data_IF_631410894913
#
_entry.id   IF_631410894913
#
_cell.length_a   1.000
_cell.length_b   1.000
_cell.length_c   1.000
_cell.angle_alpha   90.00
_cell.angle_beta   90.00
_cell.angle_gamma   90.00
#
_symmetry.space_group_name_H-M   'P 1'
#
loop_
_entity.id
_entity.type
_entity.pdbx_description
1 polymer ?
#
# COMPACT_ATOMS: atom_id res chain seq x y z
N UNK A 1 -15.11 3.38 -10.12
CA UNK A 1 -13.76 3.47 -9.44
C UNK A 1 -12.89 2.46 -10.86
N UNK A 2 -11.65 2.73 -11.72
CA UNK A 2 -10.63 1.51 -12.04
C UNK A 2 -9.99 0.90 -11.12
N UNK A 3 -9.36 1.94 -10.24
CA UNK A 3 -8.29 1.66 -9.17
C UNK A 3 -8.63 1.87 -8.14
N UNK A 4 -8.45 1.70 -6.64
CA UNK A 4 -8.12 2.18 -5.68
C UNK A 4 -6.50 2.49 -5.08
N UNK A 5 -5.74 4.01 -4.93
CA UNK A 5 -5.23 3.88 -4.92
C UNK A 5 -4.33 4.15 -3.92
N UNK A 6 -5.75 4.37 -2.64
CA UNK A 6 -5.05 4.60 -1.15
C UNK A 6 -5.97 2.98 0.14
N UNK A 7 -5.11 2.10 -0.07
CA UNK A 7 -5.38 0.72 1.17
C UNK A 7 -4.31 0.65 1.79
N UNK A 8 -5.25 -0.01 3.14
CA UNK A 8 -4.38 -0.52 3.83
C UNK A 8 -4.47 -2.06 4.47
N UNK A 9 -3.86 -2.77 5.19
CA UNK A 9 -3.38 -3.77 5.52
C UNK A 9 -2.82 -3.89 7.17
N UNK A 10 -3.61 -5.09 7.54
CA UNK A 10 -2.37 -5.91 8.81
C UNK A 10 -1.48 -5.56 8.80
N UNK A 11 -0.23 -4.94 7.73
CA UNK A 11 0.33 -4.56 8.45
C UNK A 11 0.71 -3.11 8.77
N UNK A 12 -0.48 -2.44 8.59
CA UNK A 12 -0.37 -1.41 9.65
C UNK A 12 -1.76 -1.33 10.52
N UNK A 13 -2.71 -0.64 10.08
CA UNK A 13 -3.85 -0.35 10.73
C UNK A 13 -5.18 -0.53 9.95
N UNK A 14 -4.95 -1.48 8.60
CA UNK A 14 -5.81 -2.48 8.12
C UNK A 14 -6.31 -3.13 9.12
N UNK A 15 -7.82 -3.87 8.33
CA UNK A 15 -8.47 -5.10 9.75
C UNK A 15 -8.49 -6.04 8.23
N UNK A 16 -7.89 -6.19 6.73
CA UNK A 16 -7.62 -7.26 6.34
C UNK A 16 -6.17 -7.21 6.06
N UNK A 17 -6.26 -8.55 5.76
CA UNK A 17 -4.60 -9.15 5.37
C UNK A 17 -4.42 -8.68 3.72
N UNK A 18 -3.39 -7.84 2.64
CA UNK A 18 -3.21 -7.86 1.47
C UNK A 18 -3.87 -8.15 0.61
N UNK A 19 -3.62 -10.18 0.69
CA UNK A 19 -4.15 -10.64 0.09
C UNK A 19 -5.95 -10.80 -0.21
N UNK A 20 -6.35 -10.33 0.97
CA UNK A 20 -8.06 -10.07 1.28
C UNK A 20 -8.14 -8.65 0.56
N UNK A 21 -7.37 -7.84 0.43
CA UNK A 21 -7.25 -6.50 -0.22
C UNK A 21 -7.43 -6.99 -1.40
N UNK A 22 -6.75 -7.68 -2.12
CA UNK A 22 -6.87 -8.06 -3.68
C UNK A 22 -8.08 -9.13 -3.99
N UNK A 23 -8.49 -9.74 -2.98
CA UNK A 23 -9.30 -10.62 -3.21
C UNK A 23 -11.08 -9.65 -3.63
N UNK A 24 -11.00 -8.52 -2.58
CA UNK A 24 -11.82 -7.26 -2.50
C UNK A 24 -12.21 -6.68 -3.38
N UNK A 25 -10.90 -6.06 -3.99
CA UNK A 25 -10.70 -5.27 -5.04
C UNK A 25 -11.49 -6.06 -6.27
N UNK A 26 -10.87 -7.49 -6.59
CA UNK A 26 -11.55 -8.06 -8.02
C UNK A 26 -13.28 -8.51 -7.57
N UNK A 27 -13.60 -8.85 -6.29
CA UNK A 27 -14.90 -8.65 -6.47
C UNK A 27 -15.21 -7.44 -6.74
N UNK A 28 -15.21 -6.52 -6.49
CA UNK A 28 -15.83 -5.01 -6.91
C UNK A 28 -15.20 -4.83 -8.52
N UNK A 29 -14.91 -5.34 -8.91
CA UNK A 29 -14.58 -5.35 -10.64
C UNK A 29 -13.68 -3.82 -10.66
N UNK A 30 -13.03 -3.84 -9.89
CA UNK A 30 -11.22 -3.38 -9.94
C UNK A 30 -10.45 -3.59 -11.07
N UNK A 31 -9.94 -3.24 -11.52
CA UNK A 31 -8.26 -3.35 -12.64
C UNK A 31 -7.27 -2.78 -11.80
N UNK A 32 -7.01 -2.61 -10.96
CA UNK A 32 -5.80 -2.22 -9.75
C UNK A 32 -6.11 -1.76 -8.54
N UNK A 33 -4.97 -2.37 -7.47
CA UNK A 33 -4.94 -1.45 -6.02
C UNK A 33 -3.58 -1.13 -5.94
N UNK A 34 -3.41 0.08 -5.38
CA UNK A 34 -2.48 0.36 -4.61
C UNK A 34 -2.14 -0.52 -2.83
N UNK A 35 -1.45 -0.99 -2.36
CA UNK A 35 -1.16 -1.36 -1.23
C UNK A 35 -0.11 0.37 -0.10
N UNK A 36 -1.07 1.37 0.71
CA UNK A 36 0.06 2.35 1.25
C UNK A 36 -0.31 2.17 2.72
N UNK A 37 0.31 1.22 3.15
CA UNK A 37 0.64 0.45 4.78
C UNK A 37 0.98 1.86 5.01
N UNK A 38 0.72 2.53 6.93
CA UNK A 38 1.22 3.83 6.90
C UNK A 38 2.36 2.88 7.48
N UNK A 39 4.11 3.95 7.31
CA UNK A 39 5.65 3.85 6.89
C UNK A 39 6.19 2.65 7.21
N UNK A 40 5.61 1.26 6.25
CA UNK A 40 6.22 0.13 6.14
C UNK A 40 5.94 -0.41 4.57
N UNK A 41 6.54 -0.95 4.08
CA UNK A 41 6.14 -1.76 2.97
C UNK A 41 6.34 -3.14 2.91
N UNK A 42 6.22 -3.86 3.95
CA UNK A 42 6.44 -5.44 4.06
C UNK A 42 5.30 -6.17 3.57
N UNK A 43 4.35 -5.54 3.41
CA UNK A 43 3.06 -6.21 3.04
C UNK A 43 3.07 -6.06 1.11
N UNK A 44 3.82 -5.68 0.90
CA UNK A 44 4.09 -5.55 -0.95
C UNK A 44 4.78 -7.09 -1.56
N UNK A 45 5.37 -7.80 -0.98
CA UNK A 45 5.32 -9.32 -1.49
C UNK A 45 4.13 -10.14 -1.97
N UNK A 46 3.24 -10.23 -0.43
CA UNK A 46 2.11 -10.54 -0.67
C UNK A 46 0.76 -10.07 -1.23
N UNK A 47 1.04 -8.91 -1.38
CA UNK A 47 -0.37 -8.17 -2.13
C UNK A 47 0.19 -8.41 -3.57
N UNK A 48 1.57 -8.06 -4.52
CA UNK A 48 2.00 -8.01 -5.19
C UNK A 48 1.43 -9.50 -6.02
N UNK A 49 1.65 -10.63 -5.10
CA UNK A 49 1.64 -12.37 -5.54
C UNK A 49 -0.27 -12.54 -5.58
N UNK A 50 -1.31 -11.52 -4.76
CA UNK A 50 -2.30 -11.94 -4.78
C UNK A 50 -3.23 -11.25 -5.49
N UNK A 51 -2.59 -9.88 -6.30
CA UNK A 51 -3.31 -9.41 -7.24
C UNK A 51 -3.15 -10.11 -8.59
N UNK A 52 -1.59 -10.32 -8.80
CA UNK A 52 -1.44 -11.30 -9.78
C UNK A 52 -2.10 -12.30 -9.69
N UNK A 53 -2.60 -13.25 -8.78
CA UNK A 53 -3.72 -14.45 -8.80
C UNK A 53 -5.23 -13.72 -9.21
N UNK A 54 -5.61 -12.32 -8.68
CA UNK A 54 -6.95 -12.16 -9.40
C UNK A 54 -6.74 -11.48 -10.84
N UNK A 55 -5.39 -11.17 -11.12
CA UNK A 55 -5.22 -10.48 -12.94
C UNK A 55 -5.60 -8.72 -11.89
N UNK A 56 -5.28 -8.43 -11.11
CA UNK A 56 -5.02 -7.08 -10.58
C UNK A 56 -3.47 -6.23 -11.26
N UNK A 57 -3.82 -5.46 -11.72
CA UNK A 57 -2.55 -4.36 -11.09
C UNK A 57 -2.66 -4.20 -10.02
N UNK A 58 -1.02 -4.04 -9.42
CA UNK A 58 -0.21 -4.09 -8.25
C UNK A 58 0.49 -2.88 -8.21
N UNK A 59 0.10 -1.57 -7.65
CA UNK A 59 0.66 -0.33 -7.36
C UNK A 59 1.30 -0.41 -5.89
N UNK A 60 2.84 -0.58 -6.22
CA UNK A 60 3.14 -0.55 -4.64
C UNK A 60 3.38 1.10 -4.21
N UNK A 61 3.02 1.49 -2.97
CA UNK A 61 3.07 2.44 -2.49
C UNK A 61 3.23 2.70 -0.71
N UNK A 62 3.20 3.94 -0.22
CA UNK A 62 3.28 3.59 1.26
C UNK A 62 2.67 5.11 1.81
N UNK A 63 2.65 5.15 2.92
CA UNK A 63 1.81 6.53 3.13
C UNK A 63 2.42 6.68 3.92
N UNK A 64 3.46 8.10 4.11
CA UNK A 64 4.48 8.13 5.20
C UNK A 64 3.52 9.35 6.34
N UNK A 65 4.01 8.86 7.17
CA UNK A 65 3.45 10.05 8.30
C UNK A 65 4.48 10.46 8.86
N UNK A 66 3.89 12.34 8.15
CA UNK A 66 5.17 13.48 8.40
C UNK A 66 4.79 14.41 9.01
N UNK A 67 5.08 15.41 9.25
CA UNK A 67 4.89 16.75 10.14
C UNK A 67 5.30 18.08 9.02
N UNK A 68 4.75 18.87 9.08
CA UNK A 68 4.82 20.31 8.76
C UNK A 68 4.12 21.22 9.27
N UNK A 69 4.91 22.58 10.04
CA UNK A 69 4.48 23.67 10.75
C UNK A 69 3.50 22.62 11.95
N UNK A 70 4.23 21.82 12.91
CA UNK A 70 3.41 21.02 14.01
C UNK A 70 1.89 20.52 13.62
N UNK A 71 1.76 20.12 12.03
CA UNK A 71 0.95 19.28 11.73
C UNK A 71 1.49 18.00 11.31
N UNK A 72 0.25 17.07 12.05
CA UNK A 72 0.58 15.80 11.11
C UNK A 72 -0.45 15.84 9.75
N UNK A 73 0.56 15.34 8.78
CA UNK A 73 0.69 15.15 6.98
C UNK A 73 0.92 13.72 7.08
N UNK A 74 -0.17 13.09 6.33
CA UNK A 74 0.58 11.86 5.55
C UNK A 74 0.86 12.23 4.22
N UNK A 75 1.88 11.56 3.51
CA UNK A 75 2.19 11.56 2.46
C UNK A 75 2.19 10.16 1.69
N UNK A 76 1.78 10.42 0.37
CA UNK A 76 1.56 8.92 -0.42
C UNK A 76 2.65 8.88 -1.20
N UNK A 77 3.50 8.14 -1.13
CA UNK A 77 4.14 7.47 -2.18
C UNK A 77 4.20 6.49 -2.78
N UNK A 78 4.06 6.32 -4.40
CA UNK A 78 4.14 5.62 -5.29
C UNK A 78 5.09 5.07 -6.13
N UNK A 79 5.64 3.69 -6.47
CA UNK A 79 6.84 3.49 -7.21
C UNK A 79 8.16 3.53 -6.47
N UNK A 80 7.95 3.74 -4.89
CA UNK A 80 9.65 4.57 -4.50
C UNK A 80 10.82 2.91 -4.09
N UNK A 81 11.71 3.45 -4.53
CA UNK A 81 12.44 2.77 -4.56
C UNK A 81 12.47 1.84 -2.43
N UNK A 82 12.12 0.54 -2.47
CA UNK A 82 11.93 0.02 -1.20
C UNK A 82 13.06 -0.06 -0.57
N UNK A 83 14.85 -0.23 -1.56
CA UNK A 83 15.85 -0.15 -0.69
C UNK A 83 16.65 1.15 -0.31
N UNK A 84 15.75 1.80 -0.85
CA UNK A 84 16.57 3.27 -0.69
C UNK A 84 16.94 3.67 0.73
N UNK A 85 18.51 3.79 1.26
CA UNK A 85 18.64 3.66 2.72
C UNK A 85 17.47 4.90 3.90
N UNK A 86 17.43 5.82 3.07
CA UNK A 86 16.68 6.84 3.76
C UNK A 86 14.96 6.52 3.89
N UNK A 87 14.57 5.84 2.99
CA UNK A 87 13.13 5.65 3.13
C UNK A 87 12.88 4.42 3.56
N UNK A 88 14.02 3.62 3.86
CA UNK A 88 14.05 2.04 4.90
C UNK A 88 14.45 2.90 6.63
N UNK A 89 14.92 4.00 6.61
CA UNK A 89 14.94 4.51 7.76
C UNK A 89 14.05 5.08 8.50
N UNK A 90 12.65 5.82 7.23
CA UNK A 90 11.42 6.41 8.03
C UNK A 90 10.47 5.31 8.22
N UNK A 91 10.89 4.02 7.44
CA UNK A 91 9.51 3.07 7.53
C UNK A 91 9.92 1.56 8.14
N UNK A 92 9.17 1.47 9.34
CA UNK A 92 9.60 0.55 10.61
C UNK A 92 9.11 -1.09 10.54
#
# INVERSE_FOLDING_TARGET
>A
MVYDLHTHSTFSDGTTSPAANAAMAAAAGLVGLALTDHDTMDGWPEAAEACAEHGLDFVPGVELSTEYEERGIHLLGYWVDSQHPALVAECQ
#
